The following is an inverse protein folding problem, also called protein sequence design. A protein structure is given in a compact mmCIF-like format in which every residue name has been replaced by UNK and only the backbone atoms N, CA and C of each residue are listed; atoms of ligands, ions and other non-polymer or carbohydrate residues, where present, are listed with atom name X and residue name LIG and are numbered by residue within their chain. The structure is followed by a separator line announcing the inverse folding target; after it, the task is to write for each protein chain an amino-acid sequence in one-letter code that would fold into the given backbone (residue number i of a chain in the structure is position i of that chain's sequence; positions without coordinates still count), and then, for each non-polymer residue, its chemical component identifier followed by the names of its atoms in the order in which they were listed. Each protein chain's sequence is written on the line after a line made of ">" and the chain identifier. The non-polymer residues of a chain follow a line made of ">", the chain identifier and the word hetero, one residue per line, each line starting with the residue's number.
data_IF_975971303878
#
_entry.id   IF_975971303878
#
_cell.length_a   1.000
_cell.length_b   1.000
_cell.length_c   1.000
_cell.angle_alpha   90.00
_cell.angle_beta   90.00
_cell.angle_gamma   90.00
#
_symmetry.space_group_name_H-M   'P 1'
#
loop_
_entity.id
_entity.type
_entity.pdbx_description
1 polymer ?
#
# COMPACT_ATOMS: atom_id res chain seq x y z
N UNK A 1 -25.95 37.15 0.63
CA UNK A 1 -24.75 37.00 -0.09
C UNK A 1 -23.70 37.33 0.62
N UNK A 2 -23.43 37.79 1.76
CA UNK A 2 -21.94 37.44 2.75
C UNK A 2 -21.67 36.46 3.36
N UNK A 3 -22.69 35.80 3.72
CA UNK A 3 -23.23 34.18 4.16
C UNK A 3 -22.68 33.32 2.82
N UNK A 4 -23.05 32.78 1.94
CA UNK A 4 -22.36 32.41 0.77
C UNK A 4 -21.07 32.34 0.69
N UNK A 5 -20.48 33.74 0.85
CA UNK A 5 -18.74 33.73 0.83
C UNK A 5 -18.17 32.89 1.96
N UNK A 6 -18.94 33.02 3.14
CA UNK A 6 -18.52 32.43 4.67
C UNK A 6 -18.80 30.56 4.26
N UNK A 7 -19.51 30.72 3.75
CA UNK A 7 -20.06 28.93 4.03
C UNK A 7 -18.85 28.16 2.51
N UNK A 8 -18.49 29.03 1.48
CA UNK A 8 -17.32 28.53 0.80
C UNK A 8 -16.24 28.54 1.54
N UNK A 9 -15.65 29.70 2.31
CA UNK A 9 -14.44 29.81 2.89
C UNK A 9 -14.46 28.82 3.89
N UNK A 10 -15.35 28.50 4.39
CA UNK A 10 -15.36 26.57 5.55
C UNK A 10 -15.36 25.68 4.33
N UNK A 11 -15.77 25.22 3.62
CA UNK A 11 -15.57 24.51 2.46
C UNK A 11 -14.32 24.20 2.18
N UNK A 12 -13.47 24.85 1.66
CA UNK A 12 -12.48 25.60 0.94
C UNK A 12 -11.04 25.59 2.22
N UNK A 13 -11.79 25.27 3.70
CA UNK A 13 -10.37 25.08 4.44
C UNK A 13 -10.68 23.53 4.82
N UNK A 14 -11.92 23.02 4.25
CA UNK A 14 -12.04 21.49 4.98
C UNK A 14 -11.15 20.88 3.77
N UNK A 15 -11.40 21.19 2.46
CA UNK A 15 -10.47 20.92 1.41
C UNK A 15 -9.00 20.93 1.78
N UNK A 16 -8.50 21.90 1.89
CA UNK A 16 -7.29 21.67 2.38
C UNK A 16 -6.82 20.87 3.24
N UNK A 17 -7.38 20.65 4.34
CA UNK A 17 -6.95 19.77 5.24
C UNK A 17 -6.99 18.33 4.82
N UNK A 18 -8.31 17.82 3.62
CA UNK A 18 -7.94 16.74 3.19
C UNK A 18 -7.14 16.34 2.26
N UNK A 19 -6.06 17.86 1.74
CA UNK A 19 -5.63 17.64 0.80
C UNK A 19 -3.79 17.33 1.43
N UNK A 20 -3.75 17.46 2.91
CA UNK A 20 -2.98 16.74 2.84
C UNK A 20 -2.24 15.56 3.45
N UNK A 21 -3.21 14.78 3.12
CA UNK A 21 -3.31 13.04 3.04
C UNK A 21 -2.45 13.07 1.84
N UNK A 22 -1.98 11.94 1.76
CA UNK A 22 -0.83 11.46 0.59
C UNK A 22 -1.49 10.07 0.28
N UNK A 23 -0.85 10.02 -1.09
CA UNK A 23 -1.18 8.65 -2.15
C UNK A 23 0.30 8.13 -2.18
N UNK A 24 0.09 6.88 -2.03
CA UNK A 24 1.28 5.92 -2.72
C UNK A 24 1.06 4.91 -3.36
N UNK A 25 1.58 4.95 -4.92
CA UNK A 25 1.08 3.85 -5.68
C UNK A 25 2.37 2.73 -5.92
N UNK A 26 2.02 1.57 -5.34
CA UNK A 26 3.24 0.43 -5.21
C UNK A 26 2.92 -0.22 -6.42
N UNK A 27 4.01 -0.26 -7.39
CA UNK A 27 4.59 -0.86 -8.28
C UNK A 27 5.22 -2.65 -7.94
N UNK A 28 4.49 -3.41 -8.17
CA UNK A 28 4.56 -4.81 -7.36
C UNK A 28 4.90 -5.23 -8.68
N UNK A 29 6.16 -5.92 -8.67
CA UNK A 29 6.61 -6.61 -9.52
C UNK A 29 7.24 -8.19 -9.24
N UNK A 30 7.67 -9.33 -10.17
CA UNK A 30 7.92 -10.55 -10.02
C UNK A 30 6.75 -11.32 -9.21
N UNK A 31 5.50 -11.23 -9.82
CA UNK A 31 4.41 -12.08 -9.20
C UNK A 31 4.36 -13.31 -9.73
N UNK A 32 4.56 -14.32 -9.37
CA UNK A 32 4.40 -15.73 -9.91
C UNK A 32 3.52 -15.96 -10.32
N UNK A 33 2.07 -15.79 -10.27
CA UNK A 33 1.11 -16.38 -10.60
C UNK A 33 0.08 -15.20 -10.99
N UNK A 34 -1.28 -15.66 -11.33
CA UNK A 34 -3.03 -14.68 -11.28
C UNK A 34 -3.46 -14.82 -10.03
N UNK A 35 -2.50 -15.75 -9.13
CA UNK A 35 -3.84 -16.40 -7.87
C UNK A 35 -4.41 -15.67 -6.81
N UNK A 36 -5.26 -15.05 -6.68
CA UNK A 36 -5.31 -14.54 -4.97
C UNK A 36 -5.23 -12.78 -5.59
N UNK A 37 -4.97 -12.45 -4.53
CA UNK A 37 -4.81 -10.71 -4.41
C UNK A 37 -3.40 -10.61 -3.93
N UNK A 38 -2.67 -9.28 -4.37
CA UNK A 38 -1.28 -9.19 -3.88
C UNK A 38 -2.16 -7.45 -2.65
N UNK A 39 -1.67 -7.58 -1.35
CA UNK A 39 -1.96 -7.35 -0.56
C UNK A 39 -0.80 -6.10 -0.26
N UNK A 40 -1.25 -4.84 0.05
CA UNK A 40 -0.05 -3.63 0.79
C UNK A 40 -0.89 -3.25 2.42
N UNK A 41 0.10 -2.73 3.06
CA UNK A 41 -0.17 -2.48 4.33
C UNK A 41 0.99 -1.73 4.62
N UNK A 42 0.58 -0.46 4.94
CA UNK A 42 1.06 0.92 5.19
C UNK A 42 1.68 0.98 6.63
N UNK A 43 2.41 1.37 7.27
CA UNK A 43 2.39 1.25 8.94
C UNK A 43 2.70 2.78 9.06
N UNK A 44 1.93 3.15 9.80
CA UNK A 44 2.41 5.12 9.46
C UNK A 44 2.60 5.46 11.15
N UNK A 45 3.77 5.87 11.59
CA UNK A 45 3.84 7.15 12.87
C UNK A 45 2.81 7.56 13.01
N UNK A 46 2.26 7.84 14.18
CA UNK A 46 1.21 8.50 14.82
C UNK A 46 -0.19 8.11 14.53
N UNK A 47 -0.26 7.09 13.42
CA UNK A 47 -1.87 6.15 13.19
C UNK A 47 -1.72 5.08 14.07
N UNK A 48 -2.94 4.90 15.19
CA UNK A 48 -3.52 3.68 15.50
C UNK A 48 -3.56 2.27 14.63
N UNK A 49 -4.33 2.64 13.29
CA UNK A 49 -4.03 1.44 11.87
C UNK A 49 -3.50 1.55 11.14
N UNK A 50 -2.98 0.66 10.43
CA UNK A 50 -1.88 0.80 9.08
C UNK A 50 -3.05 0.94 8.02
N UNK A 51 -2.39 1.73 6.87
CA UNK A 51 -3.34 2.14 5.69
C UNK A 51 -3.15 0.30 4.82
N UNK A 52 -4.29 0.39 4.19
CA UNK A 52 -4.19 -0.92 3.89
C UNK A 52 -4.91 -0.91 2.18
N UNK A 53 -4.17 -1.41 0.84
CA UNK A 53 -4.21 -1.63 -0.16
C UNK A 53 -4.40 -3.34 -0.70
N UNK A 54 -5.32 -3.02 -1.78
CA UNK A 54 -4.85 -4.86 -2.38
C UNK A 54 -5.31 -4.07 -3.79
N UNK A 55 -5.14 -5.59 -4.20
CA UNK A 55 -5.23 -5.55 -6.18
C UNK A 55 -5.18 -7.43 -6.55
N UNK A 56 -6.28 -7.44 -7.27
CA UNK A 56 -5.95 -8.93 -7.76
C UNK A 56 -4.38 -8.84 -8.03
N UNK A 57 -3.91 -10.36 -8.04
CA UNK A 57 -3.04 -10.74 -8.29
C UNK A 57 -2.94 -10.65 -10.16
N UNK A 58 -1.60 -10.37 -11.28
CA UNK A 58 -1.53 -10.85 -11.85
C UNK A 58 -0.13 -11.04 -12.20
N UNK A 59 0.30 -12.40 -12.99
CA UNK A 59 1.74 -12.59 -13.27
C UNK A 59 2.42 -11.50 -13.41
N UNK A 60 3.95 -11.21 -13.10
CA UNK A 60 4.34 -10.00 -13.56
C UNK A 60 4.50 -8.63 -12.88
N UNK A 61 3.43 -7.79 -12.75
CA UNK A 61 3.23 -6.88 -12.00
C UNK A 61 1.92 -6.45 -12.23
N UNK A 62 1.78 -5.44 -10.69
CA UNK A 62 0.17 -5.17 -10.50
C UNK A 62 0.74 -3.93 -9.74
N UNK A 63 -0.15 -2.51 -10.03
CA UNK A 63 -0.63 -1.90 -8.83
C UNK A 63 -1.25 -1.77 -7.68
N UNK A 64 -0.61 -1.53 -6.63
CA UNK A 64 -1.78 -1.34 -5.41
C UNK A 64 -1.22 -0.13 -5.33
N UNK A 65 -2.81 0.77 -4.76
CA UNK A 65 -2.48 1.91 -4.29
C UNK A 65 -2.91 2.11 -2.77
N UNK A 66 -2.48 2.74 -2.00
CA UNK A 66 -2.40 3.05 -0.56
C UNK A 66 -3.00 4.74 -0.78
N UNK A 67 -4.23 5.22 0.56
CA UNK A 67 -4.46 6.82 0.01
C UNK A 67 -4.92 6.61 1.62
N UNK A 68 -4.60 8.38 1.87
CA UNK A 68 -4.88 8.28 2.73
C UNK A 68 -3.36 8.71 4.26
N UNK A 69 -2.23 8.57 3.74
CA UNK A 69 -0.94 8.50 4.16
C UNK A 69 -1.13 10.15 4.92
N UNK A 70 -0.87 10.21 6.13
CA UNK A 70 -0.55 11.44 6.78
C UNK A 70 0.68 11.38 7.29
N UNK A 71 1.95 11.12 6.71
CA UNK A 71 3.02 11.15 6.82
C UNK A 71 4.18 11.51 6.15
N UNK A 72 5.43 11.67 6.39
CA UNK A 72 6.13 11.94 5.43
C UNK A 72 7.22 10.39 4.89
N UNK A 73 6.68 9.11 5.87
CA UNK A 73 7.58 7.81 5.62
C UNK A 73 6.52 6.79 5.95
N UNK A 74 6.53 5.66 5.28
CA UNK A 74 5.90 4.25 5.67
C UNK A 74 6.64 3.20 5.82
N UNK A 75 6.55 2.29 6.79
CA UNK A 75 6.82 1.21 6.33
C UNK A 75 5.77 0.14 5.56
N UNK A 76 6.07 -0.51 4.40
CA UNK A 76 5.06 -0.93 3.84
C UNK A 76 5.48 -2.09 3.53
N UNK A 77 4.05 -2.99 3.87
CA UNK A 77 4.66 -4.53 3.67
C UNK A 77 3.55 -5.06 2.74
N UNK A 78 4.11 -5.78 1.99
CA UNK A 78 3.30 -6.46 0.76
C UNK A 78 3.16 -8.05 0.87
N UNK A 79 2.69 -8.46 0.19
CA UNK A 79 1.71 -9.92 0.63
C UNK A 79 0.92 -10.49 -0.88
N UNK A 80 1.68 -11.78 -1.29
CA UNK A 80 0.84 -12.17 -2.42
C UNK A 80 0.29 -13.29 -1.63
N UNK A 81 -1.32 -13.20 -1.51
CA UNK A 81 -2.20 -14.27 -0.65
C UNK A 81 -2.97 -14.86 -1.76
N UNK A 82 -2.10 -15.60 -2.28
CA UNK A 82 -2.52 -16.85 -3.23
C UNK A 82 -3.61 -17.48 -3.13
N UNK A 83 -4.19 -17.98 -1.43
CA UNK A 83 -4.95 -18.72 -1.32
C UNK A 83 -6.25 -17.74 -0.52
N UNK A 84 -6.26 -16.33 -0.58
CA UNK A 84 -7.36 -15.44 -0.22
C UNK A 84 -7.62 -15.57 1.11
N UNK A 85 -6.74 -16.17 2.24
CA UNK A 85 -7.12 -16.10 3.24
C UNK A 85 -6.42 -14.49 4.42
N UNK A 86 -5.94 -14.18 3.68
CA UNK A 86 -5.24 -12.68 4.21
C UNK A 86 -4.00 -12.57 5.52
N UNK A 87 -3.22 -14.18 5.12
CA UNK A 87 -2.26 -13.96 6.16
C UNK A 87 -1.39 -14.96 5.33
N UNK A 88 0.12 -14.87 5.55
CA UNK A 88 1.13 -15.46 5.73
C UNK A 88 1.57 -16.82 5.69
N UNK A 89 1.27 -17.40 4.62
CA UNK A 89 1.86 -19.01 4.60
C UNK A 89 3.08 -19.16 5.22
N UNK A 90 3.82 -20.05 5.90
CA UNK A 90 5.71 -20.49 6.56
C UNK A 90 5.25 -22.31 6.23
N UNK A 91 6.22 -22.54 5.56
CA UNK A 91 6.83 -23.85 5.79
C UNK A 91 7.43 -24.47 6.87
N UNK A 92 8.40 -25.48 6.33
CA UNK A 92 9.64 -25.80 6.72
C UNK A 92 11.23 -24.74 6.98
N UNK A 93 10.83 -24.14 5.14
CA UNK A 93 12.16 -23.10 4.73
C UNK A 93 11.56 -21.76 4.80
N UNK A 94 10.60 -21.28 5.62
CA UNK A 94 9.87 -20.08 5.60
C UNK A 94 8.46 -19.68 4.79
N UNK A 95 8.36 -18.60 4.83
CA UNK A 95 6.88 -17.99 4.11
C UNK A 95 6.80 -18.57 2.47
N UNK A 96 5.85 -19.73 2.31
CA UNK A 96 5.12 -20.23 1.26
C UNK A 96 5.00 -19.07 0.00
N UNK A 97 4.16 -18.01 0.61
CA UNK A 97 3.89 -17.49 -0.26
C UNK A 97 5.05 -16.08 -0.62
N UNK A 98 4.96 -15.14 -1.44
CA UNK A 98 5.43 -13.92 -1.75
C UNK A 98 5.27 -12.35 -1.27
N UNK A 99 5.92 -12.01 -0.50
CA UNK A 99 6.48 -10.89 0.30
C UNK A 99 7.33 -10.24 0.22
N UNK A 100 7.28 -8.95 0.71
CA UNK A 100 8.43 -7.69 0.69
C UNK A 100 8.04 -6.75 1.50
N UNK A 101 9.00 -6.12 2.03
CA UNK A 101 8.99 -4.86 3.33
C UNK A 101 9.74 -4.17 2.81
N UNK A 102 9.54 -2.64 3.25
CA UNK A 102 10.35 -1.63 2.60
C UNK A 102 9.89 -0.13 3.12
N UNK A 103 11.00 0.54 3.64
CA UNK A 103 10.50 1.76 4.51
C UNK A 103 10.58 2.70 2.92
N UNK A 104 9.18 4.02 2.75
CA UNK A 104 9.23 4.31 1.75
C UNK A 104 8.62 5.84 2.26
N UNK A 105 9.85 6.80 1.37
CA UNK A 105 9.48 8.00 1.44
C UNK A 105 8.28 8.59 0.94
N UNK A 106 8.13 9.64 1.42
CA UNK A 106 6.36 10.23 0.52
C UNK A 106 6.67 11.75 0.86
N UNK A 107 7.49 11.91 -0.54
CA UNK A 107 7.80 13.48 -0.01
C UNK A 107 6.84 14.66 -1.25
N UNK A 108 5.97 13.85 -1.48
CA UNK A 108 4.44 14.66 -2.12
C UNK A 108 3.20 14.09 -1.73
N UNK A 109 2.62 14.47 -2.42
CA UNK A 109 0.71 14.33 -2.41
C UNK A 109 0.77 13.16 -2.89
N UNK A 110 1.74 12.83 -4.46
CA UNK A 110 1.78 11.47 -4.63
C UNK A 110 2.76 11.02 -5.04
N UNK A 111 2.60 9.83 -4.48
CA UNK A 111 3.67 9.07 -4.61
C UNK A 111 4.50 8.28 -5.32
N UNK A 112 5.27 7.30 -6.03
CA UNK A 112 5.33 6.48 -6.37
C UNK A 112 6.73 5.35 -5.95
N UNK A 113 5.99 3.86 -5.60
CA UNK A 113 7.26 3.15 -5.54
C UNK A 113 7.36 2.03 -6.03
N UNK A 114 8.23 1.29 -6.34
CA UNK A 114 8.49 -0.26 -7.31
C UNK A 114 9.19 -1.07 -6.23
N UNK A 115 8.12 -2.41 -6.25
CA UNK A 115 9.31 -3.43 -5.45
C UNK A 115 8.71 -4.37 -5.80
N UNK A 116 9.91 -5.34 -5.27
CA UNK A 116 9.53 -6.75 -5.78
C UNK A 116 9.40 -7.41 -4.70
N UNK A 117 8.28 -8.45 -5.17
CA UNK A 117 8.36 -9.79 -4.59
C UNK A 117 9.02 -10.57 -4.59
N UNK A 118 9.50 -11.32 -3.17
CA UNK A 118 10.40 -12.01 -2.85
C UNK A 118 9.54 -13.72 -2.40
N UNK A 119 9.96 -14.72 -3.20
CA UNK A 119 9.42 -16.18 -2.85
C UNK A 119 10.55 -17.21 -2.34
N UNK A 120 10.62 -17.08 -0.74
CA UNK A 120 11.72 -17.63 -0.45
C UNK A 120 11.94 -19.54 -0.77
N UNK A 121 11.01 -19.82 -0.60
CA UNK A 121 10.76 -21.71 -0.53
C UNK A 121 10.89 -21.83 -1.89
N UNK A 122 10.18 -21.02 -3.01
CA UNK A 122 9.97 -21.48 -3.94
C UNK A 122 11.73 -21.58 -4.63
N UNK A 123 12.80 -20.46 -4.47
CA UNK A 123 13.92 -20.16 -4.64
C UNK A 123 14.99 -20.85 -4.02
N UNK A 124 14.81 -21.57 -2.69
CA UNK A 124 15.57 -22.78 -1.69
C UNK A 124 15.05 -24.32 -2.38
N UNK A 125 14.35 -24.10 -3.47
CA UNK A 125 13.62 -25.56 -4.60
C UNK A 125 14.90 -25.75 -5.15
#
# INVERSE_FOLDING_TARGET
>A
MKAWKLVLTVIFALASVAAAAKTLEITVTDIRSDKGNVLAMAKVAGHEQPVYGMSPAKRGEVVVTLEGIDAETAEVSLLHDEDGDYQMKTGDRGPLEGYAARKCKLPAEKNTAKIRLYYPAAENE
#
